data_IF_042077271959
#
_entry.id   IF_042077271959
#
_cell.length_a   1.000
_cell.length_b   1.000
_cell.length_c   1.000
_cell.angle_alpha   90.00
_cell.angle_beta   90.00
_cell.angle_gamma   90.00
#
_symmetry.space_group_name_H-M   'P 1'
#
loop_
_entity.id
_entity.type
_entity.pdbx_description
1 polymer ?
#
# COMPACT_ATOMS: atom_id res chain seq x y z
N UNK A 1 12.50 -18.13 4.01
CA UNK A 1 11.71 -16.92 4.56
C UNK A 1 10.56 -16.24 3.64
N UNK A 2 9.40 -16.30 3.75
CA UNK A 2 8.49 -15.67 3.10
C UNK A 2 8.73 -14.30 3.86
N UNK A 3 9.17 -13.47 3.45
CA UNK A 3 9.01 -11.98 3.87
C UNK A 3 8.11 -10.92 3.82
N UNK A 4 7.74 -10.06 5.64
CA UNK A 4 6.47 -9.51 5.61
C UNK A 4 6.44 -8.79 4.08
N UNK A 5 7.59 -8.14 3.03
CA UNK A 5 7.12 -7.49 1.91
C UNK A 5 6.37 -8.46 1.08
N UNK A 6 6.63 -9.75 1.04
CA UNK A 6 5.77 -10.88 0.10
C UNK A 6 3.71 -10.86 0.45
N UNK A 7 3.95 -10.91 1.62
CA UNK A 7 2.42 -10.81 2.06
C UNK A 7 1.89 -9.49 1.53
N UNK A 8 2.88 -8.01 1.25
CA UNK A 8 2.24 -6.98 1.34
C UNK A 8 2.18 -7.05 -0.40
N UNK A 9 2.94 -7.36 -0.96
CA UNK A 9 2.68 -7.97 -2.33
C UNK A 9 1.57 -8.58 -2.97
N UNK A 10 0.94 -9.51 -2.28
CA UNK A 10 0.29 -11.03 -2.42
C UNK A 10 -1.06 -9.71 -1.76
N UNK A 11 -1.31 -8.78 -0.67
CA UNK A 11 -2.16 -8.21 -0.33
C UNK A 11 -2.46 -7.24 -1.48
N UNK A 12 -1.33 -6.63 -2.15
CA UNK A 12 -2.18 -5.69 -2.82
C UNK A 12 -2.53 -6.26 -4.29
N UNK A 13 -2.17 -7.26 -4.57
CA UNK A 13 -2.58 -8.09 -5.71
C UNK A 13 -3.83 -8.28 -5.76
N UNK A 14 -4.21 -9.19 -4.58
CA UNK A 14 -5.77 -9.03 -4.52
C UNK A 14 -6.65 -8.62 -4.16
N UNK A 15 -6.47 -7.29 -4.03
CA UNK A 15 -7.38 -6.23 -3.82
C UNK A 15 -7.98 -5.74 -5.15
N UNK A 16 -7.25 -6.09 -6.64
CA UNK A 16 -7.02 -6.10 -7.96
C UNK A 16 -7.48 -4.69 -8.73
N UNK A 17 -6.76 -4.05 -7.65
CA UNK A 17 -6.68 -2.46 -7.97
C UNK A 17 -6.28 -2.43 -9.31
N UNK A 18 -7.08 -1.57 -10.41
CA UNK A 18 -6.52 -1.13 -11.67
C UNK A 18 -5.15 0.15 -11.32
N UNK A 19 -3.77 -0.15 -10.86
CA UNK A 19 -2.68 0.29 -10.61
C UNK A 19 -2.58 1.08 -11.46
N UNK A 20 -1.60 1.85 -12.09
CA UNK A 20 -0.68 1.85 -12.99
C UNK A 20 0.48 1.17 -12.02
N UNK A 21 1.96 1.25 -12.92
CA UNK A 21 3.31 0.68 -12.36
C UNK A 21 3.81 1.58 -11.53
N UNK A 22 3.49 2.60 -11.73
CA UNK A 22 4.31 3.95 -10.63
C UNK A 22 3.78 3.54 -9.23
N UNK A 23 1.65 3.53 -9.77
CA UNK A 23 1.27 4.03 -8.36
C UNK A 23 1.15 2.32 -7.81
N UNK A 24 1.95 1.48 -8.27
CA UNK A 24 1.63 0.60 -7.48
C UNK A 24 3.11 0.01 -6.77
N UNK A 25 4.27 0.57 -7.11
CA UNK A 25 5.59 0.99 -6.58
C UNK A 25 5.29 1.73 -5.14
N UNK A 26 4.69 2.90 -5.77
CA UNK A 26 4.37 3.68 -4.39
C UNK A 26 3.55 2.94 -3.34
N UNK A 27 2.77 2.67 -3.86
CA UNK A 27 1.79 1.51 -2.67
C UNK A 27 2.22 0.61 -2.10
N UNK A 28 3.10 -0.48 -2.34
CA UNK A 28 3.85 -1.15 -1.74
C UNK A 28 5.01 -0.75 -0.80
N UNK A 29 5.74 0.34 -1.60
CA UNK A 29 6.63 1.33 -0.63
C UNK A 29 5.79 1.80 0.72
N UNK A 30 4.76 2.55 0.77
CA UNK A 30 4.23 3.03 1.77
C UNK A 30 3.39 1.93 2.49
N UNK A 31 2.87 0.58 1.91
CA UNK A 31 1.89 -0.11 2.70
C UNK A 31 3.45 -1.16 3.57
N UNK A 32 4.64 -1.15 3.45
CA UNK A 32 5.82 -1.45 4.27
C UNK A 32 6.16 -0.64 4.66
N UNK A 33 6.85 0.61 4.66
CA UNK A 33 6.45 1.53 5.29
C UNK A 33 5.80 1.25 6.59
N UNK A 34 4.52 1.48 6.27
CA UNK A 34 3.49 1.74 7.44
C UNK A 34 3.62 -0.04 8.37
N UNK A 35 4.37 -1.02 8.10
CA UNK A 35 3.91 -2.00 8.63
C UNK A 35 5.24 -1.95 9.11
N UNK A 36 6.38 -1.53 8.65
CA UNK A 36 7.39 -1.61 9.74
C UNK A 36 7.64 -0.33 10.42
N UNK A 37 7.03 0.09 10.45
CA UNK A 37 7.30 2.03 11.23
C UNK A 37 6.47 1.59 12.77
N UNK A 38 7.14 1.81 13.73
CA UNK A 38 6.78 1.66 15.24
C UNK A 38 5.91 2.67 15.62
N UNK A 39 5.24 2.89 16.55
CA UNK A 39 4.30 4.37 16.48
C UNK A 39 3.98 5.14 15.62
N UNK A 40 4.07 6.45 15.62
CA UNK A 40 3.76 7.42 14.87
C UNK A 40 3.96 6.93 13.27
N UNK A 41 2.85 6.97 12.77
CA UNK A 41 3.12 6.60 11.06
C UNK A 41 3.18 7.69 10.48
N UNK A 42 4.22 8.61 10.51
CA UNK A 42 4.83 9.36 9.90
C UNK A 42 5.06 9.22 8.18
N UNK A 43 5.21 9.85 7.34
CA UNK A 43 5.34 10.00 5.88
C UNK A 43 6.75 10.01 6.08
N UNK A 44 7.87 10.44 6.55
CA UNK A 44 8.74 10.90 7.08
C UNK A 44 9.69 9.98 7.68
N UNK A 45 8.91 9.11 8.38
CA UNK A 45 9.43 7.92 9.22
C UNK A 45 9.23 6.08 8.27
N UNK A 46 7.93 6.90 7.91
CA UNK A 46 7.75 5.37 6.68
C UNK A 46 8.72 5.27 5.52
N UNK A 47 9.22 6.64 5.40
CA UNK A 47 10.82 6.89 4.43
C UNK A 47 11.81 6.29 4.68
N UNK A 48 12.28 6.06 5.88
CA UNK A 48 13.49 5.61 6.58
C UNK A 48 13.33 4.34 6.90
N UNK A 49 11.93 3.81 6.57
CA UNK A 49 12.10 2.41 6.82
C UNK A 49 12.57 1.37 5.38
N UNK A 50 11.45 2.34 4.50
CA UNK A 50 11.58 1.34 2.86
C UNK A 50 13.14 1.44 2.22
N UNK A 51 13.97 1.96 2.67
CA UNK A 51 15.49 1.59 2.07
C UNK A 51 15.60 2.28 0.70
N UNK A 52 14.66 3.07 0.14
CA UNK A 52 14.61 3.58 -1.04
C UNK A 52 14.98 5.08 -1.23
N UNK A 53 15.89 5.39 -2.67
CA UNK A 53 15.83 6.92 -2.10
C UNK A 53 14.74 7.53 -2.74
N UNK A 54 13.54 7.30 -2.53
CA UNK A 54 12.60 8.25 -3.04
C UNK A 54 12.64 8.88 -2.35
N UNK A 55 12.12 10.59 -2.52
CA UNK A 55 11.98 11.95 -2.05
C UNK A 55 10.51 11.68 -1.05
N UNK A 56 10.72 12.08 -0.42
CA UNK A 56 9.28 12.85 0.55
C UNK A 56 7.78 13.04 -0.14
N UNK A 57 8.38 13.99 -0.68
CA UNK A 57 7.78 14.86 -1.86
C UNK A 57 6.46 13.67 -2.92
N UNK A 58 7.68 12.72 -3.06
CA UNK A 58 7.16 12.08 -4.43
C UNK A 58 6.29 10.93 -3.08
N UNK A 59 6.70 10.61 -2.09
CA UNK A 59 5.20 9.97 -1.14
C UNK A 59 4.39 10.74 -1.05
N UNK A 60 4.39 11.86 -0.82
CA UNK A 60 3.33 12.92 -0.17
C UNK A 60 2.53 13.16 -1.62
N UNK A 61 2.75 13.66 -2.54
CA UNK A 61 2.12 13.49 -3.88
C UNK A 61 1.36 12.56 -4.10
N UNK A 62 1.96 11.15 -3.76
CA UNK A 62 1.22 10.04 -4.15
C UNK A 62 -0.12 9.52 -3.50
N UNK A 63 0.22 10.40 -2.29
CA UNK A 63 -1.20 9.73 -1.62
C UNK A 63 -2.28 11.41 -1.67
N UNK A 64 -1.59 12.89 -1.84
CA UNK A 64 -2.75 13.95 -2.18
C UNK A 64 -2.77 14.22 -3.44
N UNK A 65 -2.13 13.50 -4.57
CA UNK A 65 -2.71 14.12 -5.73
C UNK A 65 -2.79 12.75 -7.18
N UNK A 66 -2.28 11.80 -6.38
CA UNK A 66 -2.61 10.43 -7.58
C UNK A 66 -4.46 10.50 -7.55
N UNK A 67 -4.64 9.74 -8.87
CA UNK A 67 -6.07 9.28 -9.10
C UNK A 67 -6.92 8.48 -8.46
N UNK A 68 -7.18 9.19 -7.48
CA UNK A 68 -7.52 7.70 -6.62
C UNK A 68 -9.07 8.05 -7.06
N UNK A 69 -9.85 7.16 -6.95
CA UNK A 69 -10.98 6.55 -7.05
C UNK A 69 -11.71 6.09 -5.70
N UNK A 70 -12.19 6.68 -4.40
CA UNK A 70 -12.27 6.19 -3.42
C UNK A 70 -12.95 5.16 -3.03
N UNK A 71 -14.49 5.15 -4.27
CA UNK A 71 -15.39 4.26 -4.25
C UNK A 71 -15.07 2.93 -4.85
N UNK A 72 -13.75 2.82 -6.13
CA UNK A 72 -13.36 1.99 -6.84
C UNK A 72 -12.27 0.88 -5.84
N UNK A 73 -11.78 1.88 -4.77
CA UNK A 73 -10.84 1.13 -3.94
C UNK A 73 -11.62 0.85 -2.61
N UNK A 74 -12.68 1.36 -2.14
CA UNK A 74 -13.24 0.83 -1.09
C UNK A 74 -14.76 -0.27 -1.46
N UNK A 75 -14.80 -0.84 -2.64
CA UNK A 75 -15.28 -1.77 -3.19
C UNK A 75 -14.65 -2.88 -3.59
N UNK A 76 -13.74 -2.78 -3.84
CA UNK A 76 -12.81 -3.89 -3.93
C UNK A 76 -12.24 -4.60 -2.66
N UNK A 77 -11.78 -3.17 -1.94
CA UNK A 77 -11.59 -3.81 -0.69
C UNK A 77 -12.53 -4.39 0.48
N UNK A 78 -13.87 -4.46 0.27
CA UNK A 78 -14.86 -4.65 0.38
C UNK A 78 -15.59 -6.06 0.24
N UNK A 79 -14.88 -5.94 -1.17
CA UNK A 79 -15.50 -7.80 -2.21
C UNK A 79 -14.35 -8.70 -1.40
N UNK A 80 -12.92 -8.10 -0.89
CA UNK A 80 -11.69 -9.24 -1.11
C UNK A 80 -12.01 -9.74 0.36
N UNK A 81 -12.93 -8.43 1.28
CA UNK A 81 -12.85 -8.86 3.02
C UNK A 81 -13.80 -10.14 3.01
N UNK A 82 -14.93 -9.57 1.88
CA UNK A 82 -16.53 -10.78 2.17
C UNK A 82 -15.80 -11.83 1.37
N UNK A 83 -14.87 -12.28 0.47
CA UNK A 83 -14.41 -13.36 0.22
C UNK A 83 -13.49 -14.24 1.06
N UNK A 84 -12.75 -13.57 2.00
CA UNK A 84 -12.13 -13.78 3.21
C UNK A 84 -12.89 -14.63 4.33
N UNK A 85 -13.72 -13.88 4.71
CA UNK A 85 -14.88 -14.39 5.58
C UNK A 85 -15.75 -15.45 5.08
N UNK A 86 -16.01 -15.58 3.63
CA UNK A 86 -16.37 -16.86 3.48
C UNK A 86 -15.81 -17.79 2.92
N UNK A 87 -14.19 -17.96 3.44
CA UNK A 87 -13.11 -18.97 3.30
C UNK A 87 -12.99 -19.85 4.37
N UNK A 88 -13.53 -18.88 5.60
CA UNK A 88 -13.27 -19.59 7.06
C UNK A 88 -14.58 -20.22 7.12
#
# INVERSE_FOLDING_TARGET
MVTVYSHIVNFILLLRLSLSKPQRNHMLSIMHGIVLCDGRKAITAMRRQTKTNRDLSCMTRFLSESPWNHHTINRQRRRFLQQLVRRE
#
